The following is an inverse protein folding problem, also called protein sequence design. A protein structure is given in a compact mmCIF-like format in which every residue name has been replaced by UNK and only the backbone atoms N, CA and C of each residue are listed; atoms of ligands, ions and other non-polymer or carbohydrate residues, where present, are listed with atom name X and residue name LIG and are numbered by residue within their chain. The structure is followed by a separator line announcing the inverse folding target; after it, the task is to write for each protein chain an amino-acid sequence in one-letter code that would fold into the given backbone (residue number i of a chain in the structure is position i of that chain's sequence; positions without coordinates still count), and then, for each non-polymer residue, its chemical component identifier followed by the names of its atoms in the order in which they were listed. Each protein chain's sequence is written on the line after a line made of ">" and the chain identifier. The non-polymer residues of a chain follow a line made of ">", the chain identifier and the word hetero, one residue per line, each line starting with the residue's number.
data_IF_168257267275
#
_entry.id   IF_168257267275
#
_cell.length_a   1.000
_cell.length_b   1.000
_cell.length_c   1.000
_cell.angle_alpha   90.00
_cell.angle_beta   90.00
_cell.angle_gamma   90.00
#
_symmetry.space_group_name_H-M   'P 1'
#
loop_
_entity.id
_entity.type
_entity.pdbx_description
1 polymer ?
#
# COMPACT_ATOMS: atom_id res chain seq x y z
N UNK A 1 52.32 62.48 -0.44
CA UNK A 1 52.87 60.82 -0.56
C UNK A 1 51.58 59.84 -0.92
N UNK A 2 51.64 60.14 -2.52
CA UNK A 2 50.24 59.30 -3.30
C UNK A 2 51.57 57.93 -3.63
N UNK A 3 51.19 56.63 -3.24
CA UNK A 3 51.47 55.74 -4.44
C UNK A 3 51.50 54.51 -3.21
N UNK A 4 50.90 53.28 -3.80
CA UNK A 4 50.26 52.03 -2.93
C UNK A 4 49.15 52.03 -2.21
N UNK A 5 47.47 51.78 -2.85
CA UNK A 5 47.28 50.66 -2.95
C UNK A 5 45.81 50.53 -4.01
N UNK A 6 46.56 50.08 -4.88
CA UNK A 6 45.59 49.98 -6.23
C UNK A 6 46.14 48.84 -7.30
N UNK A 7 45.92 48.12 -6.23
CA UNK A 7 46.27 46.64 -6.93
C UNK A 7 45.65 45.44 -6.03
N UNK A 8 44.37 45.10 -5.93
CA UNK A 8 43.32 44.42 -5.81
C UNK A 8 41.66 44.19 -6.23
N UNK A 9 41.79 44.67 -7.07
CA UNK A 9 40.40 44.87 -7.99
C UNK A 9 40.54 44.47 -9.12
N UNK A 10 40.61 43.17 -9.27
CA UNK A 10 40.58 42.39 -10.90
C UNK A 10 41.04 41.25 -11.27
N UNK A 11 40.36 40.49 -10.14
CA UNK A 11 40.44 38.79 -10.79
C UNK A 11 39.02 38.16 -9.94
N UNK A 12 38.26 38.59 -10.10
CA UNK A 12 36.92 37.91 -9.68
C UNK A 12 35.66 38.34 -10.93
N UNK A 13 36.45 37.90 -11.97
CA UNK A 13 35.39 37.67 -13.16
C UNK A 13 35.75 36.50 -14.24
N UNK A 14 35.49 35.39 -14.03
CA UNK A 14 35.60 33.98 -14.62
C UNK A 14 35.66 33.10 -13.95
N UNK A 15 34.33 32.71 -13.55
CA UNK A 15 34.74 31.22 -11.97
C UNK A 15 32.80 30.87 -12.11
N UNK A 16 31.35 31.30 -12.91
CA UNK A 16 30.29 31.07 -13.09
C UNK A 16 29.73 30.62 -14.50
N UNK A 17 30.61 29.63 -14.92
CA UNK A 17 29.38 28.86 -16.07
C UNK A 17 30.31 27.44 -16.06
N UNK A 18 30.43 26.55 -15.58
CA UNK A 18 30.65 25.36 -15.88
C UNK A 18 30.41 23.85 -14.63
N UNK A 19 29.21 24.19 -14.34
CA UNK A 19 28.76 23.25 -13.63
C UNK A 19 27.10 23.11 -13.29
N UNK A 20 26.44 22.60 -14.42
CA UNK A 20 25.28 21.64 -14.50
C UNK A 20 25.39 20.81 -15.89
N UNK A 21 26.35 20.18 -16.27
CA UNK A 21 26.25 18.92 -16.70
C UNK A 21 25.48 17.53 -15.82
N UNK A 22 24.45 17.37 -15.78
CA UNK A 22 23.92 16.15 -14.86
C UNK A 22 23.91 15.27 -15.70
N UNK A 23 24.91 13.98 -15.47
CA UNK A 23 25.25 13.36 -16.61
C UNK A 23 23.95 12.13 -16.43
N UNK A 24 23.05 11.65 -17.46
CA UNK A 24 21.70 11.10 -16.81
C UNK A 24 22.31 9.74 -15.95
N UNK A 25 21.87 9.58 -14.56
CA UNK A 25 22.25 8.54 -13.80
C UNK A 25 21.26 7.53 -14.50
N UNK A 26 22.31 6.32 -15.20
CA UNK A 26 21.54 4.95 -15.73
C UNK A 26 20.32 4.74 -14.36
N UNK A 27 19.23 4.96 -15.22
CA UNK A 27 18.35 3.79 -14.15
C UNK A 27 18.08 2.89 -14.31
N UNK A 28 18.83 1.81 -13.29
CA UNK A 28 18.77 0.39 -13.53
C UNK A 28 18.01 -0.14 -12.94
N UNK A 29 17.01 0.28 -14.20
CA UNK A 29 15.55 -0.63 -14.03
C UNK A 29 16.15 -2.26 -13.34
N UNK A 30 15.97 -2.77 -12.53
CA UNK A 30 15.84 -3.68 -12.14
C UNK A 30 14.77 -4.59 -12.75
N UNK A 31 15.13 -5.27 -13.42
CA UNK A 31 13.90 -6.36 -14.15
C UNK A 31 12.63 -6.79 -13.32
N UNK A 32 11.45 -5.91 -12.87
CA UNK A 32 10.39 -6.52 -12.03
C UNK A 32 10.80 -8.27 -12.61
N UNK A 33 11.32 -9.19 -11.10
CA UNK A 33 11.25 -10.84 -11.53
C UNK A 33 9.55 -10.87 -10.99
N UNK A 34 8.66 -11.00 -12.33
CA UNK A 34 7.34 -11.72 -11.67
C UNK A 34 7.57 -13.24 -10.88
N UNK A 35 7.29 -13.33 -9.90
CA UNK A 35 7.31 -14.07 -8.88
C UNK A 35 6.32 -15.24 -10.23
N UNK A 36 6.65 -16.29 -10.29
CA UNK A 36 5.95 -17.37 -10.73
C UNK A 36 4.70 -17.31 -9.93
N UNK A 37 3.38 -17.46 -10.32
CA UNK A 37 2.17 -17.19 -9.96
C UNK A 37 1.90 -18.89 -9.13
N UNK A 38 1.83 -18.78 -8.13
CA UNK A 38 1.57 -20.07 -7.59
C UNK A 38 0.14 -20.06 -6.17
N UNK A 39 -0.54 -21.21 -6.35
CA UNK A 39 -1.73 -21.36 -5.43
C UNK A 39 -1.78 -22.89 -5.25
N UNK A 40 -2.48 -23.03 -3.58
CA UNK A 40 -2.96 -24.04 -3.32
C UNK A 40 -4.34 -24.25 -2.83
N UNK A 41 -5.27 -24.77 -3.69
CA UNK A 41 -7.17 -24.99 -3.71
C UNK A 41 -7.29 -26.31 -3.33
N UNK A 42 -8.54 -26.41 -2.57
CA UNK A 42 -9.00 -27.81 -1.92
C UNK A 42 -10.60 -27.77 -1.72
N UNK A 43 -11.17 -28.79 -1.73
CA UNK A 43 -12.86 -28.88 -1.19
C UNK A 43 -13.12 -30.17 -1.34
N UNK A 44 -14.11 -30.22 -0.31
CA UNK A 44 -14.80 -31.46 -0.15
C UNK A 44 -15.92 -31.98 -0.06
N UNK A 45 -16.91 -32.68 -0.58
CA UNK A 45 -18.12 -32.69 -0.01
C UNK A 45 -18.62 -34.01 0.72
N UNK A 46 -19.22 -34.07 1.68
CA UNK A 46 -19.57 -35.73 2.35
C UNK A 46 -20.61 -35.24 2.85
N UNK A 47 -21.80 -35.90 1.96
CA UNK A 47 -23.43 -35.84 2.45
C UNK A 47 -24.00 -37.53 2.07
N UNK A 48 -24.17 -37.55 3.34
CA UNK A 48 -24.39 -39.08 3.52
C UNK A 48 -26.19 -38.85 3.22
N UNK A 49 -26.86 -38.37 3.48
CA UNK A 49 -28.24 -37.96 2.97
C UNK A 49 -28.29 -37.83 1.96
N UNK A 50 -27.44 -36.85 0.94
CA UNK A 50 -27.69 -37.60 -1.04
C UNK A 50 -26.90 -37.95 -1.18
N UNK A 51 -25.78 -38.67 -0.86
CA UNK A 51 -24.91 -39.74 -1.24
C UNK A 51 -23.78 -39.35 -2.09
N UNK A 52 -23.41 -37.80 -1.84
CA UNK A 52 -22.68 -36.56 -2.96
C UNK A 52 -21.15 -36.84 -1.81
N UNK A 53 -20.38 -38.04 -2.04
CA UNK A 53 -18.92 -38.01 -1.65
C UNK A 53 -18.19 -37.61 -3.34
N UNK A 54 -17.10 -36.35 -3.05
CA UNK A 54 -16.54 -35.99 -3.38
C UNK A 54 -15.11 -34.94 -2.90
N UNK A 55 -13.98 -34.94 -3.65
CA UNK A 55 -13.37 -34.45 -3.51
C UNK A 55 -12.03 -33.49 -3.93
N UNK A 56 -11.51 -32.44 -4.32
CA UNK A 56 -10.67 -31.89 -5.50
C UNK A 56 -9.57 -31.28 -4.72
N UNK A 57 -8.40 -31.30 -4.94
CA UNK A 57 -6.98 -30.49 -4.50
C UNK A 57 -6.19 -30.01 -6.08
N UNK A 58 -5.86 -28.54 -6.02
CA UNK A 58 -4.94 -28.29 -6.87
C UNK A 58 -3.97 -27.53 -6.42
N UNK A 59 -3.09 -27.69 -7.28
CA UNK A 59 -1.81 -26.77 -7.17
C UNK A 59 -1.22 -26.55 -8.01
N UNK A 60 -0.51 -24.95 -8.04
CA UNK A 60 -0.10 -24.49 -9.49
C UNK A 60 0.70 -23.56 -8.96
N UNK A 61 2.20 -24.23 -9.57
CA UNK A 61 3.79 -23.59 -9.32
C UNK A 61 4.27 -23.25 -10.77
N UNK A 62 4.03 -21.91 -10.89
CA UNK A 62 4.41 -20.90 -12.09
C UNK A 62 3.74 -21.74 -13.06
N UNK A 63 4.05 -22.62 -14.29
CA UNK A 63 3.22 -22.83 -15.53
C UNK A 63 2.71 -24.43 -15.14
N UNK A 64 3.27 -25.06 -14.41
CA UNK A 64 2.64 -26.20 -14.12
C UNK A 64 1.56 -26.49 -12.88
N UNK A 65 0.29 -26.87 -13.70
CA UNK A 65 -0.96 -27.11 -12.40
C UNK A 65 -0.99 -29.15 -12.05
N UNK A 66 -1.01 -29.01 -10.84
CA UNK A 66 -0.99 -30.46 -10.28
C UNK A 66 -2.52 -30.44 -9.35
N UNK A 67 -3.03 -31.38 -9.67
CA UNK A 67 -4.19 -31.96 -9.07
C UNK A 67 -4.68 -33.43 -8.84
N UNK A 68 -5.59 -33.71 -8.28
CA UNK A 68 -6.80 -34.80 -8.08
C UNK A 68 -7.74 -34.35 -8.07
N UNK A 69 -8.83 -35.39 -8.46
CA UNK A 69 -10.65 -35.39 -8.28
C UNK A 69 -11.22 -36.33 -7.81
N UNK A 70 -11.63 -36.82 -6.79
CA UNK A 70 -12.44 -37.85 -6.79
C UNK A 70 -14.01 -37.69 -6.33
N UNK A 71 -14.73 -38.92 -6.61
CA UNK A 71 -16.27 -38.71 -6.71
C UNK A 71 -16.53 -40.48 -6.54
N UNK A 72 -17.35 -40.66 -5.75
CA UNK A 72 -18.47 -42.06 -5.70
C UNK A 72 -19.47 -41.93 -6.58
N UNK A 73 -19.34 -43.39 -7.82
CA UNK A 73 -20.01 -43.18 -8.61
C UNK A 73 -21.46 -44.53 -7.76
N UNK A 74 -22.45 -44.36 -8.62
CA UNK A 74 -23.58 -44.61 -8.33
C UNK A 74 -23.77 -46.22 -8.22
N UNK A 75 -22.53 -46.77 -9.09
CA UNK A 75 -22.14 -48.38 -8.39
C UNK A 75 -21.44 -48.54 -7.45
N UNK A 76 -20.86 -47.42 -6.69
CA UNK A 76 -19.68 -47.87 -5.51
C UNK A 76 -18.58 -48.10 -5.53
N UNK A 77 -18.06 -47.42 -6.88
CA UNK A 77 -16.52 -47.43 -7.49
C UNK A 77 -15.99 -45.53 -6.97
N UNK A 78 -15.10 -45.82 -6.51
CA UNK A 78 -14.44 -44.40 -6.18
C UNK A 78 -13.34 -43.93 -7.69
N UNK A 79 -13.82 -42.87 -8.35
CA UNK A 79 -12.78 -42.44 -9.43
C UNK A 79 -12.11 -41.59 -9.03
N UNK A 80 -10.89 -41.63 -9.33
CA UNK A 80 -10.40 -40.67 -8.76
C UNK A 80 -9.66 -40.12 -10.37
N UNK A 81 -8.69 -39.07 -10.27
CA UNK A 81 -8.52 -38.35 -11.57
C UNK A 81 -7.54 -37.65 -11.45
N UNK A 82 -6.37 -38.05 -11.24
CA UNK A 82 -4.69 -37.64 -11.33
C UNK A 82 -4.37 -36.65 -12.51
N UNK A 83 -4.38 -35.21 -12.46
CA UNK A 83 -4.44 -34.26 -13.40
C UNK A 83 -3.02 -33.61 -13.07
N UNK A 84 -2.00 -33.06 -14.57
CA UNK A 84 -1.54 -32.52 -14.29
C UNK A 84 -1.36 -31.40 -15.73
N UNK A 85 -1.03 -29.93 -15.70
CA UNK A 85 -1.24 -29.20 -16.88
C UNK A 85 0.16 -28.46 -17.25
N UNK A 86 0.89 -28.26 -18.48
CA UNK A 86 2.20 -27.48 -18.39
C UNK A 86 2.08 -27.11 -19.88
N UNK A 87 3.02 -26.22 -20.02
CA UNK A 87 3.36 -25.74 -21.80
C UNK A 87 3.49 -27.01 -22.48
N UNK A 88 4.51 -27.95 -21.91
CA UNK A 88 5.45 -29.11 -22.75
C UNK A 88 4.61 -30.24 -23.13
N UNK A 89 3.31 -30.97 -22.40
CA UNK A 89 3.03 -31.59 -22.73
C UNK A 89 1.03 -31.66 -22.53
N UNK A 90 1.03 -30.68 -22.41
CA UNK A 90 -0.42 -29.81 -22.36
C UNK A 90 -1.43 -30.66 -20.84
N UNK A 91 -2.44 -30.66 -21.10
CA UNK A 91 -3.03 -31.60 -20.05
C UNK A 91 -3.01 -33.25 -20.22
N UNK A 92 -2.67 -33.55 -19.26
CA UNK A 92 -2.50 -35.42 -18.99
C UNK A 92 -3.79 -35.87 -17.74
N UNK A 93 -4.16 -36.64 -17.79
CA UNK A 93 -5.52 -36.78 -17.03
C UNK A 93 -5.32 -38.78 -16.48
N UNK A 94 -4.68 -39.04 -15.44
CA UNK A 94 -5.06 -40.22 -15.47
C UNK A 94 -6.16 -40.93 -14.04
N UNK A 95 -7.35 -41.80 -15.11
CA UNK A 95 -7.81 -42.34 -14.48
C UNK A 95 -8.34 -43.72 -13.88
N UNK A 96 -8.40 -43.47 -12.09
CA UNK A 96 -8.41 -44.86 -11.25
C UNK A 96 -9.77 -45.03 -10.93
N UNK A 97 -10.50 -46.22 -11.18
CA UNK A 97 -11.47 -46.99 -10.96
C UNK A 97 -11.14 -47.85 -10.01
N UNK A 98 -11.24 -47.34 -8.36
CA UNK A 98 -10.81 -48.20 -7.26
C UNK A 98 -12.65 -48.86 -6.64
N UNK A 99 -12.80 -50.14 -6.70
CA UNK A 99 -14.12 -50.52 -6.17
C UNK A 99 -13.88 -49.71 -4.44
N UNK A 100 -14.68 -49.82 -3.94
CA UNK A 100 -15.31 -49.08 -2.58
C UNK A 100 -15.14 -50.39 -1.67
N UNK A 101 -13.95 -50.96 -1.73
CA UNK A 101 -13.48 -52.17 -0.80
C UNK A 101 -13.86 -51.48 0.38
N UNK A 102 -15.23 -51.81 1.15
CA UNK A 102 -15.50 -51.76 2.43
C UNK A 102 -14.39 -52.58 3.31
N UNK A 103 -14.22 -51.86 4.19
CA UNK A 103 -12.47 -52.63 4.98
C UNK A 103 -13.03 -54.08 5.22
N UNK A 104 -12.19 -54.92 4.61
CA UNK A 104 -11.84 -56.45 4.86
C UNK A 104 -12.46 -56.80 4.06
N UNK A 105 -11.92 -57.40 2.74
CA UNK A 105 -11.50 -59.19 2.99
C UNK A 105 -10.26 -59.82 1.77
N UNK A 106 -9.49 -58.86 1.95
CA UNK A 106 -8.60 -59.50 0.58
C UNK A 106 -8.72 -61.25 1.40
N UNK A 107 -9.36 -62.06 0.43
CA UNK A 107 -9.00 -63.27 0.31
C UNK A 107 -10.30 -63.94 -0.69
N UNK A 108 -9.49 -64.09 -1.98
CA UNK A 108 -9.31 -65.12 -2.61
C UNK A 108 -10.03 -64.90 -3.90
N UNK A 109 -9.32 -65.43 -4.51
CA UNK A 109 -10.08 -66.76 -6.07
C UNK A 109 -8.75 -67.29 -7.04
N UNK A 110 -8.66 -68.37 -7.21
CA UNK A 110 -9.32 -69.41 -7.13
C UNK A 110 -8.24 -70.87 -7.36
N UNK A 111 -9.49 -72.34 -6.50
CA UNK A 111 -8.53 -73.31 -6.65
C UNK A 111 -8.54 -74.16 -8.05
N UNK A 112 -7.24 -74.85 -8.13
CA UNK A 112 -6.99 -76.25 -8.69
C UNK A 112 -6.08 -76.73 -8.21
N UNK A 113 -6.02 -78.31 -7.70
CA UNK A 113 -5.72 -79.71 -6.64
C UNK A 113 -4.13 -79.41 -7.43
N UNK A 114 -3.84 -80.63 -6.18
CA UNK A 114 -3.92 -81.41 -5.23
C UNK A 114 -2.87 -81.63 -4.38
N UNK A 115 -3.16 -81.98 -3.10
CA UNK A 115 -2.74 -82.17 -1.76
C UNK A 115 -0.79 -82.44 -2.13
N UNK A 116 0.33 -81.92 -0.61
CA UNK A 116 0.31 -83.09 0.19
C UNK A 116 -0.13 -82.80 2.15
N UNK A 117 -0.16 -83.31 3.06
CA UNK A 117 -0.40 -83.06 4.42
C UNK A 117 0.88 -82.56 5.31
N UNK A 118 0.47 -82.03 5.98
CA UNK A 118 0.80 -81.67 7.60
C UNK A 118 2.36 -80.59 7.62
N UNK A 119 2.07 -79.87 8.38
CA UNK A 119 2.74 -79.21 8.99
C UNK A 119 1.99 -78.54 10.00
N UNK A 120 1.56 -78.27 10.87
CA UNK A 120 0.99 -77.34 12.31
C UNK A 120 1.38 -76.31 12.68
N UNK A 121 1.49 -74.85 11.99
CA UNK A 121 2.08 -73.54 12.96
C UNK A 121 0.61 -72.65 13.39
N UNK A 122 -0.41 -72.75 14.45
CA UNK A 122 -0.31 -72.04 15.19
C UNK A 122 -1.17 -70.67 14.38
N UNK A 123 -1.99 -70.48 13.62
CA UNK A 123 -3.08 -69.31 13.09
C UNK A 123 -3.05 -68.15 13.98
N UNK A 124 -2.25 -67.61 14.58
CA UNK A 124 -2.53 -66.12 15.17
C UNK A 124 -3.67 -65.13 14.35
N UNK A 125 -5.30 -65.42 14.59
CA UNK A 125 -6.39 -64.80 14.43
C UNK A 125 -6.27 -62.84 14.72
N UNK A 126 -5.11 -62.58 15.41
CA UNK A 126 -5.51 -61.13 15.19
C UNK A 126 -5.19 -60.18 14.81
N UNK A 127 -4.72 -60.42 13.11
CA UNK A 127 -4.87 -59.12 12.01
C UNK A 127 -5.95 -58.36 11.71
N UNK A 128 -7.00 -58.21 11.37
CA UNK A 128 -7.71 -57.54 11.01
C UNK A 128 -8.22 -56.47 11.68
N UNK A 129 -8.33 -57.12 13.16
CA UNK A 129 -8.82 -55.91 14.29
C UNK A 129 -7.52 -54.36 14.07
N UNK A 130 -6.37 -55.19 14.09
CA UNK A 130 -5.38 -54.30 14.66
C UNK A 130 -5.28 -53.40 12.86
N UNK A 131 -5.56 -53.86 11.91
CA UNK A 131 -5.96 -53.14 10.71
C UNK A 131 -6.45 -51.89 10.62
N UNK A 132 -7.84 -52.64 11.06
CA UNK A 132 -8.91 -51.62 11.25
C UNK A 132 -8.95 -49.99 12.44
N UNK A 133 -8.17 -50.86 13.54
CA UNK A 133 -8.19 -49.79 14.29
C UNK A 133 -7.02 -48.55 13.50
N UNK A 134 -6.25 -48.98 13.05
CA UNK A 134 -4.81 -48.51 12.62
C UNK A 134 -5.75 -47.26 11.14
N UNK A 135 -6.36 -47.75 10.45
CA UNK A 135 -7.59 -47.54 9.67
C UNK A 135 -8.63 -45.89 10.43
N UNK A 136 -9.25 -46.57 11.49
CA UNK A 136 -9.68 -45.78 12.18
C UNK A 136 -8.73 -44.38 12.94
N UNK A 137 -7.58 -44.68 13.34
CA UNK A 137 -6.40 -44.14 13.96
C UNK A 137 -6.30 -43.31 12.65
N UNK A 138 -5.84 -43.59 11.46
CA UNK A 138 -5.46 -42.89 10.13
C UNK A 138 -6.34 -41.52 9.93
N UNK A 139 -8.21 -41.92 10.13
CA UNK A 139 -8.87 -41.59 9.40
C UNK A 139 -8.98 -40.31 10.87
N UNK A 140 -8.99 -40.63 12.10
CA UNK A 140 -9.31 -39.39 12.75
C UNK A 140 -7.85 -38.39 12.69
N UNK A 141 -7.09 -38.86 12.58
CA UNK A 141 -5.84 -37.99 12.27
C UNK A 141 -6.18 -36.80 11.02
N UNK A 142 -6.31 -37.75 10.12
CA UNK A 142 -6.79 -36.84 8.59
C UNK A 142 -8.08 -35.82 9.38
N UNK A 143 -9.35 -35.82 9.85
CA UNK A 143 -10.33 -34.95 10.63
C UNK A 143 -9.11 -34.17 11.20
N UNK A 144 -8.58 -34.18 11.93
CA UNK A 144 -8.04 -33.48 12.42
C UNK A 144 -6.90 -32.26 12.22
N UNK A 145 -6.08 -32.85 11.55
CA UNK A 145 -5.51 -31.69 10.57
C UNK A 145 -6.61 -30.99 9.22
N UNK A 146 -7.66 -31.56 9.28
CA UNK A 146 -8.53 -30.77 8.26
C UNK A 146 -9.18 -29.94 8.92
N UNK A 147 -9.54 -29.99 9.99
CA UNK A 147 -9.96 -28.96 11.17
C UNK A 147 -9.01 -27.76 11.56
N UNK A 148 -7.71 -28.13 12.24
CA UNK A 148 -6.65 -27.16 12.19
C UNK A 148 -6.20 -26.82 11.01
N UNK A 149 -6.15 -26.84 9.58
CA UNK A 149 -6.50 -25.80 7.95
C UNK A 149 -7.60 -25.26 8.37
N UNK A 150 -8.70 -25.73 8.62
CA UNK A 150 -9.98 -24.60 8.64
C UNK A 150 -9.57 -23.60 9.44
N UNK A 151 -9.01 -23.85 10.66
CA UNK A 151 -8.96 -22.77 12.16
C UNK A 151 -7.68 -21.75 11.33
N UNK A 152 -6.44 -22.24 10.61
CA UNK A 152 -5.46 -21.66 10.32
C UNK A 152 -6.05 -20.52 8.90
N UNK A 153 -6.69 -21.07 8.36
CA UNK A 153 -7.81 -20.37 7.12
C UNK A 153 -8.54 -19.59 7.74
N UNK A 154 -8.85 -19.67 9.00
CA UNK A 154 -10.38 -18.37 9.04
C UNK A 154 -9.65 -17.39 10.13
N UNK A 155 -8.23 -18.22 10.56
CA UNK A 155 -7.84 -16.55 11.88
C UNK A 155 -6.88 -15.80 10.39
N UNK A 156 -6.74 -16.65 9.18
CA UNK A 156 -5.61 -15.32 8.35
C UNK A 156 -6.99 -14.82 7.45
N UNK A 157 -8.02 -15.41 7.40
CA UNK A 157 -8.88 -13.83 6.96
C UNK A 157 -9.79 -12.91 7.56
N UNK A 158 -9.72 -13.67 9.24
CA UNK A 158 -9.89 -12.84 9.84
C UNK A 158 -8.42 -11.35 10.23
N UNK A 159 -7.39 -11.92 10.30
CA UNK A 159 -5.85 -11.20 9.93
C UNK A 159 -6.02 -10.10 8.85
N UNK A 160 -6.48 -10.32 7.81
CA UNK A 160 -6.77 -9.73 6.84
C UNK A 160 -7.73 -8.63 6.65
N UNK A 161 -8.64 -8.91 7.14
CA UNK A 161 -9.88 -8.08 7.67
C UNK A 161 -9.40 -6.98 8.19
N UNK A 162 -8.61 -7.23 9.61
CA UNK A 162 -8.21 -5.97 10.54
C UNK A 162 -7.12 -5.73 9.70
N UNK A 163 -6.41 -5.54 8.89
CA UNK A 163 -4.93 -5.11 7.91
C UNK A 163 -5.82 -4.42 6.87
N UNK A 164 -7.18 -4.46 6.38
CA UNK A 164 -7.80 -4.13 5.43
C UNK A 164 -8.36 -2.41 6.17
N UNK A 165 -9.16 -2.87 7.76
CA UNK A 165 -9.84 -1.75 8.46
C UNK A 165 -8.57 -1.12 8.59
N UNK A 166 -7.57 -1.37 8.82
CA UNK A 166 -6.26 -0.48 9.85
C UNK A 166 -5.87 0.65 8.07
N UNK A 167 -5.58 -0.06 7.21
CA UNK A 167 -5.69 1.09 5.94
C UNK A 167 -6.56 1.91 5.26
N UNK A 168 -7.72 1.22 5.70
CA UNK A 168 -8.77 2.24 5.93
C UNK A 168 -8.92 3.60 6.78
N UNK A 169 -8.67 3.51 8.05
CA UNK A 169 -8.46 4.02 8.67
C UNK A 169 -7.21 5.26 9.03
N UNK A 170 -6.05 4.47 8.47
CA UNK A 170 -4.99 5.53 7.83
C UNK A 170 -4.65 6.54 6.87
N UNK A 171 -5.67 5.40 5.34
CA UNK A 171 -6.46 6.51 4.84
C UNK A 171 -7.28 7.68 4.96
N UNK A 172 -8.20 7.53 5.99
CA UNK A 172 -8.93 8.69 6.24
C UNK A 172 -8.38 9.30 7.11
N UNK A 173 -7.43 9.34 7.53
CA UNK A 173 -6.79 9.95 8.60
C UNK A 173 -5.85 10.92 7.43
N UNK A 174 -5.15 10.63 6.31
CA UNK A 174 -4.40 11.41 5.49
C UNK A 174 -5.27 11.73 5.19
N UNK A 175 -6.57 12.00 4.26
CA UNK A 175 -7.14 12.83 3.80
C UNK A 175 -7.57 13.37 4.95
N UNK A 176 -8.23 13.51 5.96
CA UNK A 176 -8.52 14.59 7.13
C UNK A 176 -7.25 15.51 7.58
N UNK A 177 -5.95 15.30 7.15
CA UNK A 177 -4.98 16.08 7.08
C UNK A 177 -4.55 16.66 6.21
N UNK A 178 -4.83 16.35 4.49
CA UNK A 178 -4.95 17.34 3.66
C UNK A 178 -5.70 18.17 3.66
N UNK A 179 -7.23 17.63 4.03
CA UNK A 179 -8.21 18.87 3.80
C UNK A 179 -7.89 19.84 5.18
N UNK A 180 -7.21 19.28 6.69
CA UNK A 180 -6.61 20.25 7.23
C UNK A 180 -6.17 21.60 6.82
N UNK A 181 -5.09 20.97 6.14
CA UNK A 181 -4.28 21.64 5.13
C UNK A 181 -4.84 22.87 4.56
N UNK A 182 -5.40 21.94 3.62
CA UNK A 182 -6.12 23.27 2.36
C UNK A 182 -7.00 24.09 3.29
N UNK A 183 -7.22 23.91 4.42
CA UNK A 183 -8.33 24.93 5.29
C UNK A 183 -7.27 26.22 5.69
N UNK A 184 -6.20 25.53 6.50
CA UNK A 184 -5.02 26.80 6.85
C UNK A 184 -4.70 26.98 5.73
N UNK A 185 -4.11 26.85 4.45
CA UNK A 185 -4.45 27.69 3.39
C UNK A 185 -4.91 28.42 2.78
N UNK A 186 -6.21 27.94 2.60
CA UNK A 186 -7.18 29.04 2.19
C UNK A 186 -6.94 30.42 3.69
N UNK A 187 -7.25 30.20 4.64
CA UNK A 187 -7.30 30.97 5.45
C UNK A 187 -6.29 31.89 5.39
N UNK A 188 -4.68 31.60 5.11
CA UNK A 188 -3.60 32.52 5.29
C UNK A 188 -3.87 33.14 3.39
N UNK A 189 -4.25 32.51 2.46
CA UNK A 189 -4.79 33.57 1.66
C UNK A 189 -5.97 34.67 2.00
N UNK A 190 -6.70 34.16 2.31
CA UNK A 190 -7.76 34.81 2.53
C UNK A 190 -7.36 36.32 3.60
N UNK A 191 -6.25 35.57 4.77
CA UNK A 191 -6.02 37.15 5.78
C UNK A 191 -4.79 38.43 4.78
N UNK A 192 -4.75 37.65 4.34
CA UNK A 192 -3.12 38.06 3.33
C UNK A 192 -4.10 39.14 1.95
N UNK A 193 -4.86 38.38 1.35
CA UNK A 193 -6.11 39.73 1.20
C UNK A 193 -6.54 40.58 1.55
N UNK A 194 -6.97 40.41 2.64
CA UNK A 194 -7.09 41.03 3.35
C UNK A 194 -6.72 42.13 3.73
N UNK A 195 -5.29 41.91 4.06
CA UNK A 195 -3.81 42.80 4.16
C UNK A 195 -3.73 43.69 3.05
N UNK A 196 -3.78 43.21 1.89
CA UNK A 196 -3.46 44.04 0.55
C UNK A 196 -4.64 44.99 0.23
N UNK A 197 -6.09 44.51 0.52
CA UNK A 197 -6.79 45.50 0.55
C UNK A 197 -7.15 46.68 1.83
N UNK A 198 -6.43 46.53 2.97
CA UNK A 198 -6.05 47.51 3.69
C UNK A 198 -4.74 48.64 3.18
N UNK A 199 -3.79 47.73 2.32
CA UNK A 199 -3.02 48.64 2.44
C UNK A 199 -3.53 49.73 0.88
N UNK A 200 -4.13 48.86 0.12
CA UNK A 200 -4.45 50.43 -1.08
C UNK A 200 -5.77 51.00 -0.47
N UNK A 201 -6.41 50.84 0.66
CA UNK A 201 -7.14 51.62 1.19
C UNK A 201 -6.27 52.75 1.59
N UNK A 202 -4.97 52.42 2.95
CA UNK A 202 -4.43 53.27 3.02
C UNK A 202 -3.85 54.36 1.90
N UNK A 203 -3.12 53.45 0.85
CA UNK A 203 -2.27 54.09 -0.12
C UNK A 203 -3.89 55.44 -0.67
N UNK A 204 -4.75 54.84 -0.91
CA UNK A 204 -5.89 55.96 -1.55
C UNK A 204 -6.06 57.35 -0.81
N UNK A 205 -6.47 56.74 0.54
CA UNK A 205 -6.46 57.89 1.96
C UNK A 205 -5.38 58.93 1.80
N UNK A 206 -4.12 58.58 1.96
CA UNK A 206 -3.16 59.99 1.55
C UNK A 206 -3.08 60.25 0.20
N UNK A 207 -3.54 59.54 -0.77
CA UNK A 207 -3.56 60.56 -2.09
C UNK A 207 -4.37 61.26 -1.80
N UNK A 208 -6.21 61.01 -1.23
CA UNK A 208 -6.57 61.62 -0.82
C UNK A 208 -6.17 63.27 -0.36
N UNK A 209 -5.73 62.72 1.05
CA UNK A 209 -5.16 63.85 1.99
C UNK A 209 -4.08 64.61 1.47
N UNK A 210 -3.19 63.88 0.01
CA UNK A 210 -2.32 64.94 -0.49
C UNK A 210 -3.15 65.93 -1.38
N UNK A 211 -4.03 65.56 -2.08
CA UNK A 211 -5.08 66.37 -2.80
C UNK A 211 -6.18 67.41 -2.06
N UNK A 212 -6.29 67.09 -0.92
CA UNK A 212 -6.61 68.14 0.13
C UNK A 212 -5.61 69.11 0.41
N UNK A 213 -4.78 69.30 1.11
CA UNK A 213 -3.46 69.98 1.01
C UNK A 213 -3.67 70.55 -0.28
N UNK A 214 -3.65 70.80 -1.31
CA UNK A 214 -3.50 71.25 -2.72
C UNK A 214 -4.15 72.47 -2.98
N UNK A 215 -5.55 71.86 -2.93
CA UNK A 215 -6.81 72.50 -2.52
C UNK A 215 -6.96 73.73 -1.24
N UNK A 216 -6.72 73.27 -0.29
CA UNK A 216 -6.29 74.30 1.11
C UNK A 216 -5.37 75.81 0.82
N UNK A 217 -5.03 75.61 -0.16
CA UNK A 217 -3.49 76.48 -0.44
C UNK A 217 -4.63 77.61 -2.05
N UNK A 218 -5.55 77.26 -2.30
CA UNK A 218 -5.79 77.54 -3.78
C UNK A 218 -7.11 78.63 -3.14
N UNK A 219 -6.95 79.12 -2.04
CA UNK A 219 -8.37 80.07 -1.63
C UNK A 219 -7.89 80.88 -0.81
N UNK A 220 -6.31 81.63 -1.38
CA UNK A 220 -6.49 83.50 -0.36
C UNK A 220 -6.21 84.16 -1.65
N UNK A 221 -6.88 85.08 -1.94
CA UNK A 221 -6.46 86.34 -2.75
C UNK A 221 -6.24 87.35 -2.35
N UNK A 222 -5.23 86.91 -2.16
CA UNK A 222 -4.44 88.78 -1.64
C UNK A 222 -4.40 89.57 -3.01
N UNK A 223 -5.24 90.43 -2.92
CA UNK A 223 -5.13 91.39 -3.95
C UNK A 223 -4.46 92.23 -2.30
N UNK A 224 -2.99 92.63 -2.64
CA UNK A 224 -2.43 93.78 -2.24
C UNK A 224 -0.97 93.87 -2.36
N UNK A 225 -0.07 94.35 -3.89
CA UNK A 225 0.58 95.27 -3.84
C UNK A 225 1.71 95.65 -2.42
N UNK A 226 3.03 94.91 -2.85
CA UNK A 226 4.27 94.99 -2.10
C UNK A 226 5.28 95.19 -3.36
N UNK A 227 6.40 96.09 -3.30
CA UNK A 227 7.19 96.44 -3.93
C UNK A 227 7.85 95.83 -3.09
N UNK A 228 9.24 95.91 -3.12
CA UNK A 228 10.91 94.37 -2.62
C UNK A 228 10.96 93.10 -2.57
N UNK A 229 11.47 92.80 -3.28
CA UNK A 229 11.75 90.72 -3.20
C UNK A 229 13.53 91.40 -2.22
N UNK A 230 12.92 90.82 -0.46
CA UNK A 230 14.43 90.05 -0.34
C UNK A 230 14.29 89.29 -0.11
N UNK A 231 15.81 88.53 -0.49
CA UNK A 231 16.03 86.76 -0.17
C UNK A 231 15.96 86.70 1.78
N UNK A 232 15.55 85.62 1.76
CA UNK A 232 15.90 84.70 3.51
C UNK A 232 15.37 83.27 2.70
N UNK A 233 16.09 82.23 3.08
CA UNK A 233 16.50 80.78 3.14
C UNK A 233 15.71 79.92 3.69
N UNK A 234 15.20 78.28 3.64
CA UNK A 234 14.76 77.32 4.65
C UNK A 234 15.36 76.84 5.33
N UNK A 235 14.42 76.85 6.85
CA UNK A 235 15.35 76.17 7.49
C UNK A 235 15.53 74.34 7.43
N UNK A 236 16.69 74.35 8.09
CA UNK A 236 16.94 72.70 8.12
C UNK A 236 16.15 72.01 9.67
N UNK A 237 15.79 71.11 9.31
CA UNK A 237 15.26 70.26 10.56
C UNK A 237 15.67 68.68 10.54
N UNK A 238 16.56 68.09 10.22
CA UNK A 238 16.90 66.88 11.28
C UNK A 238 15.95 65.73 11.13
N UNK A 239 16.15 64.72 10.58
CA UNK A 239 15.64 63.36 10.77
C UNK A 239 16.26 62.38 12.56
N UNK A 240 15.23 63.17 13.21
CA UNK A 240 15.40 62.14 14.41
C UNK A 240 14.29 60.50 14.42
N UNK A 241 15.63 60.05 14.06
CA UNK A 241 15.43 58.06 15.08
C UNK A 241 14.26 58.02 15.77
N UNK A 242 13.25 57.32 15.45
CA UNK A 242 12.52 57.04 16.42
C UNK A 242 12.32 55.18 16.25
N UNK A 243 14.07 54.74 16.94
CA UNK A 243 13.78 53.21 17.18
C UNK A 243 12.54 52.87 18.28
N UNK A 244 11.48 52.01 17.74
CA UNK A 244 10.91 51.24 18.97
C UNK A 244 11.03 49.92 18.73
N UNK A 245 11.16 48.97 20.28
CA UNK A 245 11.50 47.78 20.63
C UNK A 245 10.45 46.81 20.01
N UNK A 246 10.93 45.78 19.30
CA UNK A 246 9.65 44.67 19.33
C UNK A 246 9.41 44.05 20.73
N UNK A 247 8.41 44.30 21.45
CA UNK A 247 7.88 43.21 22.90
C UNK A 247 7.67 41.86 22.03
N UNK A 248 8.52 40.76 22.24
CA UNK A 248 8.28 39.28 22.60
C UNK A 248 7.17 38.94 23.49
N UNK A 249 5.71 38.37 23.06
CA UNK A 249 5.08 37.79 24.21
C UNK A 249 4.57 35.98 23.79
N UNK A 250 5.80 35.58 24.74
CA UNK A 250 5.54 33.49 24.66
C UNK A 250 4.12 33.90 25.64
N UNK A 251 3.77 32.67 25.60
CA UNK A 251 2.74 31.93 26.26
C UNK A 251 1.20 31.37 24.59
N UNK A 252 1.70 29.76 25.13
CA UNK A 252 1.35 28.70 25.62
C UNK A 252 1.42 27.48 24.88
#
# INVERSE_FOLDING_TARGET
>A
MVQKLLIFSGLIISATCSFLHTAPVPIILEPFREQPVSYDFSYHVNDAHTGDFKAQSEARRGDTVLGQYSLIQPDGVRRVVDYQANDLTGFLATVSNQPLINPIQINKAPQASPAPEIQDNQISQDSPRQQQQELQQQQQQQQQLQQQEQQQLQQQYHQQQQQQLQQQQLQQHHQQQQHQQQQQQQLQQQQHQQQQQQQLQQQQQYQEEASRSTTANAGVSIDNKCPNCASSTPPTISLSTVLHPYQNNLWL
#
